data_IF_309314855280
#
_entry.id   IF_309314855280
#
_cell.length_a   1.000
_cell.length_b   1.000
_cell.length_c   1.000
_cell.angle_alpha   90.00
_cell.angle_beta   90.00
_cell.angle_gamma   90.00
#
_symmetry.space_group_name_H-M   'P 1'
#
loop_
_entity.id
_entity.type
_entity.pdbx_description
1 polymer ?
#
# COMPACT_ATOMS: atom_id res chain seq x y z
N UNK A 1 -57.87 -4.07 1.20
CA UNK A 1 -58.87 -2.56 1.49
C UNK A 1 -58.54 -2.67 2.72
N UNK A 2 -58.35 -1.30 2.84
CA UNK A 2 -57.86 -0.25 3.70
C UNK A 2 -56.25 -0.34 4.28
N UNK A 3 -55.59 0.96 3.98
CA UNK A 3 -55.79 2.29 3.34
C UNK A 3 -54.16 2.90 4.29
N UNK A 4 -53.30 3.07 3.23
CA UNK A 4 -52.51 4.12 3.49
C UNK A 4 -52.61 5.12 4.36
N UNK A 5 -52.09 5.40 5.74
CA UNK A 5 -51.95 7.09 5.69
C UNK A 5 -50.17 7.72 6.40
N UNK A 6 -50.07 8.63 5.37
CA UNK A 6 -49.31 9.32 5.79
C UNK A 6 -49.08 10.09 6.54
N UNK A 7 -48.26 10.20 7.36
CA UNK A 7 -48.34 11.74 8.40
C UNK A 7 -46.84 11.86 8.84
N UNK A 8 -46.49 12.99 8.15
CA UNK A 8 -45.44 13.73 8.43
C UNK A 8 -45.74 15.14 7.93
N UNK A 9 -46.16 15.79 9.18
CA UNK A 9 -46.20 17.40 8.90
C UNK A 9 -45.28 18.31 8.66
N UNK A 10 -45.49 19.10 7.78
CA UNK A 10 -44.84 20.06 6.81
C UNK A 10 -44.58 21.08 8.29
N UNK A 11 -43.57 21.42 8.90
CA UNK A 11 -43.17 22.61 9.70
C UNK A 11 -42.27 23.73 8.69
N UNK A 12 -43.09 24.38 8.69
CA UNK A 12 -42.17 25.24 7.66
C UNK A 12 -41.13 26.36 8.50
N UNK A 13 -39.83 25.87 8.43
CA UNK A 13 -38.77 26.62 8.79
C UNK A 13 -37.68 26.32 8.24
N UNK A 14 -36.63 27.13 7.97
CA UNK A 14 -35.27 26.54 7.23
C UNK A 14 -34.78 27.21 5.53
N UNK A 15 -36.02 27.92 4.69
CA UNK A 15 -35.58 28.78 3.92
C UNK A 15 -33.79 29.31 4.00
N UNK A 16 -32.77 29.21 4.54
CA UNK A 16 -31.79 29.62 4.47
C UNK A 16 -30.14 28.91 4.75
N UNK A 17 -29.77 28.47 3.89
CA UNK A 17 -28.09 27.86 3.95
C UNK A 17 -27.84 27.23 2.55
N UNK A 18 -26.98 27.61 1.44
CA UNK A 18 -26.54 26.98 0.48
C UNK A 18 -25.23 26.31 1.34
N UNK A 19 -24.38 24.91 0.53
CA UNK A 19 -23.53 24.37 1.07
C UNK A 19 -23.45 23.64 1.65
N UNK A 20 -23.40 22.65 2.00
CA UNK A 20 -22.60 21.43 3.07
C UNK A 20 -23.44 20.14 2.38
N UNK A 21 -21.97 19.32 2.05
CA UNK A 21 -22.62 17.92 1.39
C UNK A 21 -23.25 16.86 2.46
N UNK A 22 -24.35 17.19 1.97
CA UNK A 22 -25.62 16.08 2.76
C UNK A 22 -24.53 14.39 2.83
N UNK A 23 -24.14 13.95 4.10
CA UNK A 23 -23.77 12.41 4.79
C UNK A 23 -25.13 12.44 4.91
N UNK A 24 -25.62 11.01 3.79
CA UNK A 24 -26.91 10.13 4.17
C UNK A 24 -26.52 9.53 5.99
N UNK A 25 -26.99 10.12 7.05
CA UNK A 25 -26.15 9.34 8.36
C UNK A 25 -27.50 8.27 8.57
N UNK A 26 -26.71 6.61 8.27
CA UNK A 26 -27.19 5.67 8.67
C UNK A 26 -27.45 5.54 10.35
N UNK A 27 -28.55 5.07 10.86
CA UNK A 27 -28.78 4.78 11.91
C UNK A 27 -28.84 3.37 11.93
N UNK A 28 -28.92 2.81 13.26
CA UNK A 28 -29.53 1.45 13.24
C UNK A 28 -30.52 1.37 14.12
N UNK A 29 -31.51 0.73 13.30
CA UNK A 29 -33.39 0.55 14.04
C UNK A 29 -33.09 0.00 15.24
N UNK A 30 -34.03 -0.03 16.47
CA UNK A 30 -33.65 -0.47 17.45
C UNK A 30 -33.88 -1.68 17.90
N UNK A 31 -34.41 -2.55 16.44
CA UNK A 31 -34.45 -4.19 16.13
C UNK A 31 -32.88 -4.57 16.14
N UNK A 32 -32.03 -3.56 15.41
CA UNK A 32 -31.01 -4.05 14.69
C UNK A 32 -30.11 -3.93 16.24
N UNK A 33 -30.33 -3.11 16.93
CA UNK A 33 -29.51 -2.71 17.77
C UNK A 33 -29.75 -3.72 19.61
N UNK A 34 -30.93 -4.08 19.28
CA UNK A 34 -31.54 -5.60 20.16
C UNK A 34 -30.82 -6.54 19.64
N UNK A 35 -30.82 -7.06 17.89
CA UNK A 35 -29.99 -7.95 17.27
C UNK A 35 -28.36 -8.38 17.91
N UNK A 36 -28.04 -7.05 17.72
CA UNK A 36 -26.06 -6.87 18.32
C UNK A 36 -26.16 -6.80 19.36
N UNK A 37 -27.01 -6.55 20.23
CA UNK A 37 -26.49 -6.84 21.95
C UNK A 37 -26.43 -7.95 22.37
N UNK A 38 -26.94 -9.09 21.50
CA UNK A 38 -26.28 -10.50 21.69
C UNK A 38 -25.52 -11.23 21.63
N UNK A 39 -25.20 -10.56 20.08
CA UNK A 39 -23.60 -10.61 19.57
C UNK A 39 -22.31 -10.64 20.37
N UNK A 40 -21.74 -12.01 20.59
CA UNK A 40 -20.22 -11.70 20.92
C UNK A 40 -19.41 -11.73 19.79
N UNK A 41 -18.35 -11.49 20.52
CA UNK A 41 -17.33 -11.29 19.69
C UNK A 41 -16.75 -12.83 18.68
N UNK A 42 -17.93 -13.72 19.27
CA UNK A 42 -17.69 -15.33 18.87
C UNK A 42 -18.44 -15.53 17.47
N UNK A 43 -19.64 -14.80 17.52
CA UNK A 43 -20.41 -14.88 16.65
C UNK A 43 -20.34 -14.06 15.68
N UNK A 44 -19.63 -13.01 15.69
CA UNK A 44 -19.12 -12.15 14.19
C UNK A 44 -18.31 -13.34 13.56
N UNK A 45 -18.89 -13.93 12.47
CA UNK A 45 -18.02 -13.96 11.03
C UNK A 45 -17.77 -12.84 10.46
N UNK A 46 -16.82 -12.22 10.17
CA UNK A 46 -16.38 -11.25 9.54
C UNK A 46 -16.13 -12.28 7.65
N UNK A 47 -17.53 -12.26 7.00
CA UNK A 47 -17.14 -12.80 5.67
C UNK A 47 -16.69 -11.52 4.50
N UNK A 48 -15.46 -11.89 4.64
CA UNK A 48 -14.76 -10.47 4.18
C UNK A 48 -14.39 -11.35 2.32
N UNK A 49 -15.24 -10.81 1.50
CA UNK A 49 -14.96 -11.21 -0.37
C UNK A 49 -13.52 -12.32 -0.12
N UNK A 50 -13.40 -12.76 -0.92
CA UNK A 50 -12.67 -14.27 -1.07
C UNK A 50 -12.85 -13.81 -2.65
N UNK A 51 -11.24 -13.13 -3.21
CA UNK A 51 -10.69 -13.11 -4.51
C UNK A 51 -11.10 -11.47 -5.15
N UNK A 52 -11.13 -10.95 -3.90
CA UNK A 52 -11.90 -9.68 -4.39
C UNK A 52 -10.89 -8.40 -5.59
N UNK A 53 -11.16 -8.26 -6.70
CA UNK A 53 -10.61 -7.75 -7.72
C UNK A 53 -11.36 -6.23 -7.62
N UNK A 54 -10.82 -5.18 -7.75
CA UNK A 54 -11.53 -3.68 -7.36
C UNK A 54 -11.02 -2.92 -8.92
N UNK A 55 -11.75 -2.39 -9.61
CA UNK A 55 -11.22 -1.30 -10.86
C UNK A 55 -11.85 -0.35 -10.40
N UNK A 56 -11.10 1.03 -10.70
CA UNK A 56 -11.51 2.00 -9.91
C UNK A 56 -10.94 2.68 -11.45
N UNK A 57 -12.07 4.08 -10.87
CA UNK A 57 -12.20 4.91 -12.57
C UNK A 57 -11.15 5.87 -11.79
N UNK A 58 -10.69 7.19 -12.52
CA UNK A 58 -9.90 8.27 -12.61
C UNK A 58 -10.45 9.12 -10.91
N UNK A 59 -11.55 9.13 -10.87
CA UNK A 59 -12.16 10.05 -9.61
C UNK A 59 -11.78 8.62 -8.47
N UNK A 60 -11.69 7.78 -8.76
CA UNK A 60 -11.52 6.46 -7.38
C UNK A 60 -12.39 6.40 -6.69
N UNK A 61 -13.30 6.02 -8.01
CA UNK A 61 -14.80 5.30 -7.15
C UNK A 61 -14.86 3.92 -8.40
N UNK A 62 -15.14 2.78 -7.43
CA UNK A 62 -15.18 1.24 -7.69
C UNK A 62 -16.21 1.39 -9.15
N UNK A 63 -15.84 0.80 -10.10
CA UNK A 63 -16.51 0.51 -11.30
C UNK A 63 -16.55 -1.05 -11.92
N UNK A 64 -17.71 -1.69 -12.24
CA UNK A 64 -17.80 -2.79 -12.86
C UNK A 64 -16.61 -2.63 -14.03
N UNK A 65 -16.79 -4.22 -14.05
CA UNK A 65 -16.41 -5.10 -15.10
C UNK A 65 -16.53 -6.23 -15.53
N UNK A 66 -16.43 -7.26 -16.92
CA UNK A 66 -16.19 -8.29 -17.16
C UNK A 66 -15.03 -8.94 -16.95
N UNK A 67 -15.40 -9.99 -16.71
CA UNK A 67 -14.40 -11.21 -16.25
C UNK A 67 -13.45 -11.55 -17.57
N UNK A 68 -12.39 -11.39 -17.87
CA UNK A 68 -11.37 -12.05 -18.67
C UNK A 68 -10.67 -13.52 -18.33
N UNK A 69 -10.08 -14.58 -19.22
CA UNK A 69 -9.52 -15.39 -18.49
C UNK A 69 -8.60 -15.00 -17.42
N UNK A 70 -7.63 -14.02 -17.69
CA UNK A 70 -6.66 -13.28 -17.26
C UNK A 70 -6.79 -13.02 -15.79
N UNK A 71 -8.10 -11.94 -15.86
CA UNK A 71 -9.01 -11.75 -14.20
C UNK A 71 -9.24 -12.60 -13.47
N UNK A 72 -9.82 -14.40 -14.23
CA UNK A 72 -10.67 -15.14 -13.45
C UNK A 72 -9.41 -15.80 -13.20
N UNK A 73 -7.94 -15.66 -13.87
CA UNK A 73 -7.18 -16.34 -13.06
C UNK A 73 -6.15 -16.15 -12.03
N UNK A 74 -6.17 -14.46 -12.43
CA UNK A 74 -5.62 -13.52 -11.20
C UNK A 74 -6.29 -13.53 -9.42
N UNK A 75 -7.88 -13.67 -9.70
CA UNK A 75 -8.98 -13.80 -9.04
C UNK A 75 -8.44 -15.77 -8.38
N UNK A 76 -8.39 -16.19 -9.29
CA UNK A 76 -7.83 -17.94 -8.77
C UNK A 76 -6.50 -18.16 -7.85
N UNK A 77 -5.84 -16.68 -8.04
CA UNK A 77 -4.37 -16.60 -7.57
C UNK A 77 -5.02 -16.04 -6.72
N UNK A 78 -5.56 -14.95 -6.25
CA UNK A 78 -5.64 -14.28 -4.74
C UNK A 78 -6.43 -15.22 -3.83
N UNK A 79 -7.47 -15.79 -4.25
CA UNK A 79 -8.28 -16.40 -3.40
C UNK A 79 -7.24 -17.63 -2.70
N UNK A 80 -6.58 -18.35 -3.66
CA UNK A 80 -5.27 -19.30 -3.27
C UNK A 80 -4.68 -18.80 -2.26
N UNK A 81 -4.18 -17.78 -2.64
CA UNK A 81 -3.02 -17.02 -1.25
C UNK A 81 -4.00 -16.45 -0.23
N UNK A 82 -5.03 -15.97 -0.29
CA UNK A 82 -6.03 -15.85 1.20
C UNK A 82 -6.41 -16.90 1.50
N UNK A 83 -6.83 -18.15 1.36
CA UNK A 83 -6.55 -19.37 2.49
C UNK A 83 -5.84 -19.68 2.68
N UNK A 84 -4.26 -19.62 2.25
CA UNK A 84 -3.00 -19.99 3.01
C UNK A 84 -2.76 -18.99 3.97
N UNK A 85 -3.15 -17.07 3.53
CA UNK A 85 -2.98 -16.21 4.92
C UNK A 85 -3.55 -16.75 6.08
N UNK A 86 -5.33 -17.17 5.75
CA UNK A 86 -6.40 -17.53 6.58
C UNK A 86 -5.94 -18.52 7.75
N UNK A 87 -5.04 -19.41 7.23
CA UNK A 87 -4.39 -20.60 7.61
C UNK A 87 -2.99 -20.47 8.50
N UNK A 88 -3.00 -19.31 8.51
CA UNK A 88 -1.54 -19.10 9.03
C UNK A 88 -1.65 -17.91 10.43
N UNK A 89 -0.73 -18.47 11.22
CA UNK A 89 -0.85 -17.64 12.42
C UNK A 89 0.29 -16.90 12.38
N UNK A 90 -0.61 -15.55 12.34
CA UNK A 90 0.68 -14.18 12.24
C UNK A 90 0.39 -13.62 14.13
N UNK A 91 1.87 -13.27 14.50
CA UNK A 91 1.73 -12.58 15.69
C UNK A 91 2.76 -10.98 15.78
N UNK A 92 2.81 -10.08 16.36
CA UNK A 92 3.87 -9.50 17.10
C UNK A 92 3.94 -10.05 18.35
N UNK A 93 5.20 -10.08 18.67
CA UNK A 93 6.08 -10.70 19.78
C UNK A 93 7.06 -9.78 20.64
N UNK A 94 7.26 -9.74 21.55
CA UNK A 94 8.10 -8.41 22.41
C UNK A 94 7.59 -7.46 21.97
N UNK A 95 6.32 -7.16 21.84
CA UNK A 95 5.49 -5.69 22.23
C UNK A 95 6.77 -5.00 23.24
N UNK A 96 7.03 -4.20 23.45
CA UNK A 96 7.26 -3.10 24.41
C UNK A 96 6.35 -2.02 24.84
N UNK A 97 6.19 -1.27 25.92
CA UNK A 97 5.26 -0.32 26.36
C UNK A 97 5.37 1.03 25.36
N UNK A 98 6.02 1.27 25.33
CA UNK A 98 6.59 2.33 24.26
C UNK A 98 6.02 1.69 22.92
N UNK A 99 6.00 0.65 22.46
CA UNK A 99 5.31 0.36 21.10
C UNK A 99 3.89 0.22 21.49
N UNK A 100 3.24 -0.42 22.34
CA UNK A 100 1.95 0.15 22.57
C UNK A 100 1.68 1.06 22.74
N UNK A 101 2.11 2.49 23.24
CA UNK A 101 1.30 3.72 23.36
C UNK A 101 1.94 4.71 21.82
N UNK A 102 2.84 4.61 21.34
CA UNK A 102 3.41 5.07 20.20
C UNK A 102 2.55 4.59 19.03
N UNK A 103 1.48 3.09 19.20
CA UNK A 103 0.70 2.43 18.11
C UNK A 103 -0.49 2.06 18.41
N UNK A 104 -0.90 2.26 19.66
CA UNK A 104 -2.17 1.63 20.41
C UNK A 104 -3.56 1.68 19.78
N UNK A 105 -3.68 2.66 18.40
CA UNK A 105 -5.00 2.50 17.50
C UNK A 105 -4.33 1.41 16.37
N UNK A 106 -3.29 1.32 16.12
CA UNK A 106 -3.18 0.44 14.93
C UNK A 106 -3.24 -1.42 15.74
N UNK A 107 -2.50 -1.33 17.24
CA UNK A 107 -2.94 -2.45 17.71
C UNK A 107 -4.09 -3.07 18.15
N UNK A 108 -4.86 -2.16 18.89
CA UNK A 108 -6.51 -2.12 19.04
C UNK A 108 -7.45 -2.38 17.63
N UNK A 109 -7.30 -1.94 16.54
CA UNK A 109 -7.61 -2.09 15.31
C UNK A 109 -7.29 -3.44 14.43
N UNK A 110 -6.29 -4.09 14.70
CA UNK A 110 -5.78 -5.33 13.58
C UNK A 110 -5.16 -6.23 14.27
N UNK A 111 -5.62 -6.46 15.92
CA UNK A 111 -4.94 -7.46 16.84
C UNK A 111 -6.13 -7.77 18.03
N UNK A 112 -5.92 -9.37 18.54
CA UNK A 112 -6.52 -9.14 19.68
C UNK A 112 -5.69 -8.50 21.12
N UNK A 113 -5.19 -7.49 21.22
CA UNK A 113 -4.64 -7.04 22.17
C UNK A 113 -5.41 -6.47 22.63
N UNK A 114 -5.64 -6.77 23.82
CA UNK A 114 -6.10 -6.06 25.17
C UNK A 114 -4.91 -4.97 25.96
N UNK A 115 -5.47 -4.04 26.74
CA UNK A 115 -5.30 -2.82 26.93
C UNK A 115 -3.76 -3.28 28.20
N UNK A 116 -4.37 -4.95 28.73
CA UNK A 116 -3.36 -4.77 29.86
C UNK A 116 -1.79 -5.44 29.50
N UNK A 117 -1.35 -4.68 28.81
CA UNK A 117 0.44 -4.73 28.08
C UNK A 117 0.91 -6.46 28.05
N UNK A 118 -0.39 -7.17 26.64
CA UNK A 118 0.24 -8.29 26.17
C UNK A 118 1.70 -7.58 25.55
N UNK A 119 2.56 -8.33 25.98
CA UNK A 119 4.10 -8.60 25.30
C UNK A 119 3.64 -8.82 23.68
N UNK A 120 2.70 -10.22 23.52
CA UNK A 120 2.64 -10.92 22.52
C UNK A 120 1.70 -10.51 21.84
N UNK A 121 0.69 -10.68 20.83
CA UNK A 121 -0.17 -10.56 20.20
C UNK A 121 -0.65 -11.12 18.92
N UNK A 122 -1.57 -11.51 19.02
CA UNK A 122 -2.26 -12.04 17.38
C UNK A 122 -2.97 -11.32 16.53
N UNK A 123 -2.38 -11.14 15.11
CA UNK A 123 -3.37 -10.28 14.63
C UNK A 123 -4.78 -10.90 14.21
N UNK A 124 -5.32 -10.20 13.80
CA UNK A 124 -7.15 -10.87 13.31
C UNK A 124 -6.82 -11.09 12.23
N UNK A 125 -7.95 -12.17 11.77
CA UNK A 125 -7.85 -12.57 10.34
C UNK A 125 -7.75 -11.44 9.57
N UNK A 126 -7.14 -11.43 8.30
CA UNK A 126 -6.96 -10.52 6.97
C UNK A 126 -7.36 -11.53 6.14
N UNK A 127 -7.58 -10.28 4.70
CA UNK A 127 -7.38 -10.81 3.43
C UNK A 127 -7.49 -10.14 2.65
N UNK A 128 -6.63 -9.77 1.67
CA UNK A 128 -6.16 -9.16 0.75
C UNK A 128 -7.08 -9.42 -0.58
N UNK A 129 -7.10 -7.76 -1.00
CA UNK A 129 -7.99 -7.28 -2.29
C UNK A 129 -6.73 -7.18 -3.35
N UNK A 130 -7.10 -7.16 -4.65
CA UNK A 130 -6.45 -5.96 -5.75
C UNK A 130 -6.77 -4.92 -5.53
N UNK A 131 -6.26 -3.74 -5.68
CA UNK A 131 -7.28 -2.82 -6.60
C UNK A 131 -6.11 -1.95 -7.70
N UNK A 132 -6.96 -2.27 -8.90
CA UNK A 132 -6.74 -1.03 -10.27
C UNK A 132 -7.15 0.03 -10.26
N UNK A 133 -6.36 0.73 -11.21
CA UNK A 133 -6.88 2.25 -11.35
C UNK A 133 -7.09 2.50 -12.41
N UNK A 134 -7.65 3.26 -13.24
CA UNK A 134 -8.50 3.72 -14.89
C UNK A 134 -8.40 2.23 -15.43
N UNK A 135 -7.47 1.34 -15.76
CA UNK A 135 -7.83 -0.13 -16.00
C UNK A 135 -6.78 -1.01 -15.48
N UNK A 136 -6.61 -2.38 -15.81
CA UNK A 136 -5.93 -3.32 -15.53
C UNK A 136 -4.79 -3.61 -15.42
N UNK A 137 -4.11 -2.24 -16.73
CA UNK A 137 -2.51 -1.92 -16.26
C UNK A 137 -1.98 -0.92 -15.40
N UNK A 138 -2.89 -0.68 -14.71
CA UNK A 138 -2.95 0.66 -13.45
C UNK A 138 -2.97 -0.22 -12.09
N UNK A 139 -1.84 -0.02 -11.11
CA UNK A 139 -2.30 -0.27 -10.21
C UNK A 139 -1.89 -1.67 -9.57
N UNK A 140 -2.45 -2.36 -9.24
CA UNK A 140 -3.19 -3.56 -9.03
C UNK A 140 -2.53 -3.95 -7.81
N UNK A 141 -1.99 -3.58 -6.64
CA UNK A 141 -1.24 -3.71 -5.90
C UNK A 141 -2.14 -4.46 -4.65
N UNK A 142 -1.63 -5.24 -3.93
CA UNK A 142 -2.40 -6.29 -2.52
C UNK A 142 -2.35 -4.86 -1.58
N UNK A 143 -3.74 -5.60 -1.24
CA UNK A 143 -4.08 -4.10 0.04
C UNK A 143 -5.15 -5.32 0.71
N UNK A 144 -5.38 -4.54 2.29
CA UNK A 144 -6.18 -5.59 3.47
C UNK A 144 -5.48 -5.83 4.62
N UNK A 145 -3.78 -6.46 3.92
CA UNK A 145 -3.61 -7.00 4.82
C UNK A 145 -1.92 -6.23 5.94
N UNK A 146 -1.18 -6.17 6.17
CA UNK A 146 -0.30 -5.24 6.50
C UNK A 146 0.55 -4.33 6.16
N UNK A 147 -0.25 -3.42 5.03
CA UNK A 147 0.74 -2.74 4.09
C UNK A 147 0.22 -1.75 5.12
N UNK A 148 -0.16 -0.80 6.13
CA UNK A 148 -0.43 0.05 6.74
C UNK A 148 0.25 -0.13 8.27
N UNK A 149 0.54 -1.21 8.77
CA UNK A 149 1.94 -1.58 9.63
C UNK A 149 2.63 -0.83 9.77
N UNK A 150 2.99 0.02 11.14
CA UNK A 150 3.75 0.53 11.32
C UNK A 150 5.56 -0.05 11.21
N UNK A 151 6.48 0.63 10.62
CA UNK A 151 7.43 0.15 10.35
C UNK A 151 8.08 -0.72 11.85
N UNK A 152 8.28 0.12 12.59
CA UNK A 152 8.94 0.00 14.05
C UNK A 152 8.31 -1.20 14.36
N UNK A 153 6.85 -2.01 13.98
CA UNK A 153 6.11 -3.41 14.65
C UNK A 153 6.46 -4.24 13.59
N UNK A 154 6.69 -4.15 12.53
CA UNK A 154 7.01 -5.16 11.09
C UNK A 154 8.58 -5.89 11.63
N UNK A 155 9.72 -5.74 12.67
CA UNK A 155 10.51 -6.66 13.03
C UNK A 155 9.85 -7.48 13.84
N UNK A 156 9.11 -7.06 14.70
CA UNK A 156 8.28 -7.76 15.87
C UNK A 156 7.25 -9.34 15.23
N UNK A 157 6.92 -9.02 13.78
CA UNK A 157 5.81 -10.03 13.40
C UNK A 157 6.85 -11.56 13.34
N UNK A 158 6.45 -12.38 14.30
CA UNK A 158 6.22 -13.98 13.50
C UNK A 158 4.94 -14.74 12.60
N UNK A 159 5.66 -15.79 12.22
CA UNK A 159 4.84 -16.60 11.36
C UNK A 159 4.65 -17.84 12.02
N UNK A 160 3.99 -18.01 12.37
CA UNK A 160 3.93 -19.67 12.64
C UNK A 160 4.91 -19.90 14.36
N UNK A 161 4.93 -19.07 14.87
CA UNK A 161 5.72 -18.76 16.02
C UNK A 161 6.92 -18.57 15.60
N UNK A 162 7.46 -18.54 14.42
CA UNK A 162 8.83 -18.11 13.80
C UNK A 162 9.31 -16.62 13.63
N UNK A 163 10.74 -16.26 13.73
CA UNK A 163 10.72 -15.28 13.81
C UNK A 163 10.84 -14.83 12.01
N UNK A 164 10.27 -13.46 11.52
CA UNK A 164 10.45 -12.89 10.25
C UNK A 164 11.54 -11.91 10.11
N UNK A 165 11.99 -12.11 8.84
CA UNK A 165 12.78 -10.71 7.98
C UNK A 165 12.08 -9.90 7.06
N UNK A 166 11.75 -8.57 6.91
CA UNK A 166 11.45 -8.13 5.17
C UNK A 166 12.59 -8.13 4.31
N UNK A 167 12.82 -7.70 3.32
CA UNK A 167 13.57 -7.63 2.11
C UNK A 167 12.43 -6.69 0.97
N UNK A 168 13.15 -5.69 0.74
CA UNK A 168 12.52 -4.49 -0.43
C UNK A 168 13.25 -4.72 -1.68
N UNK A 169 13.06 -3.96 -2.66
CA UNK A 169 13.45 -3.53 -3.85
C UNK A 169 13.96 -2.43 -3.64
N UNK A 170 15.31 -2.23 -3.47
CA UNK A 170 15.93 -0.73 -3.84
C UNK A 170 15.60 0.27 -4.93
N UNK A 171 15.01 1.20 -4.82
CA UNK A 171 14.65 1.87 -5.74
C UNK A 171 13.77 1.36 -6.53
N UNK A 172 13.11 0.89 -6.46
CA UNK A 172 12.30 -0.36 -7.30
C UNK A 172 12.21 0.28 -8.88
N UNK A 173 10.95 1.35 -8.86
CA UNK A 173 10.45 1.94 -9.48
C UNK A 173 11.84 2.88 -10.84
N UNK A 174 12.47 3.14 -10.58
CA UNK A 174 13.63 4.06 -11.42
C UNK A 174 14.38 2.84 -11.65
N UNK A 175 14.54 1.89 -11.21
CA UNK A 175 15.45 1.04 -11.67
C UNK A 175 14.68 0.36 -12.46
N UNK A 176 13.35 -0.47 -12.42
CA UNK A 176 12.88 -0.81 -13.76
C UNK A 176 13.13 0.34 -15.16
N UNK A 177 12.70 1.44 -14.60
CA UNK A 177 13.08 2.52 -15.74
C UNK A 177 14.53 2.45 -16.71
N UNK A 178 15.28 2.12 -15.85
CA UNK A 178 16.50 2.22 -15.91
C UNK A 178 16.74 0.62 -16.99
N UNK A 179 15.99 -0.35 -16.85
CA UNK A 179 16.31 -1.68 -17.25
C UNK A 179 15.80 -1.73 -18.24
N UNK A 180 14.42 -1.10 -18.53
CA UNK A 180 13.71 -0.80 -19.58
C UNK A 180 14.24 -0.48 -20.55
N UNK A 181 15.37 0.77 -20.35
CA UNK A 181 16.36 1.28 -21.30
C UNK A 181 17.71 0.67 -21.71
N UNK A 182 17.77 -0.99 -21.28
CA UNK A 182 18.88 -1.49 -20.97
C UNK A 182 19.83 -1.09 -20.78
N UNK A 183 19.81 -0.48 -19.30
CA UNK A 183 21.26 -0.39 -18.54
C UNK A 183 20.97 -0.81 -17.28
N UNK A 184 21.90 -1.52 -17.46
CA UNK A 184 22.54 -2.16 -15.68
C UNK A 184 22.32 -0.88 -14.78
N UNK A 185 21.42 0.13 -14.25
CA UNK A 185 22.27 0.86 -12.78
C UNK A 185 22.23 -0.34 -11.73
N UNK A 186 22.64 0.46 -10.92
CA UNK A 186 23.48 -0.27 -9.93
C UNK A 186 23.96 0.42 -8.79
N UNK A 187 23.94 2.00 -8.59
CA UNK A 187 23.98 2.88 -8.02
C UNK A 187 22.76 2.76 -7.09
N UNK A 188 23.00 3.87 -6.07
CA UNK A 188 21.21 4.25 -5.08
C UNK A 188 21.03 5.46 -6.04
N UNK A 189 19.56 5.58 -6.13
CA UNK A 189 19.08 6.54 -7.36
C UNK A 189 18.52 7.56 -6.44
N UNK A 190 18.49 7.61 -5.18
CA UNK A 190 17.82 9.06 -4.66
C UNK A 190 19.57 9.81 -4.43
N UNK A 191 20.62 9.11 -4.58
CA UNK A 191 21.98 9.95 -3.80
C UNK A 191 23.25 10.14 -5.33
N UNK A 192 22.47 10.65 -6.55
CA UNK A 192 23.29 10.81 -7.43
C UNK A 192 23.10 12.50 -8.16
N UNK A 193 22.55 13.18 -7.61
CA UNK A 193 22.48 14.61 -7.90
C UNK A 193 23.89 15.28 -7.74
N UNK A 194 24.28 16.24 -8.02
CA UNK A 194 25.31 17.15 -8.10
C UNK A 194 24.92 17.93 -6.76
N UNK A 195 25.83 17.79 -5.80
CA UNK A 195 25.92 18.44 -4.52
C UNK A 195 25.48 17.57 -3.57
N UNK A 196 24.77 16.10 -3.77
CA UNK A 196 24.37 15.96 -2.80
C UNK A 196 25.12 15.72 -1.47
N UNK A 197 24.11 15.35 -0.60
CA UNK A 197 24.52 15.18 0.96
C UNK A 197 23.57 14.17 1.42
N UNK A 198 24.35 13.07 2.62
CA UNK A 198 23.29 11.90 3.31
C UNK A 198 22.01 12.72 3.35
N UNK A 199 22.14 13.70 4.33
CA UNK A 199 20.84 14.58 4.22
C UNK A 199 19.45 14.60 3.10
N UNK A 200 20.16 14.33 2.34
CA UNK A 200 18.99 15.24 1.01
C UNK A 200 18.26 13.69 0.48
N UNK A 201 19.28 12.70 1.09
CA UNK A 201 18.47 11.20 0.02
C UNK A 201 16.93 11.15 0.28
N UNK A 202 16.02 11.55 1.13
CA UNK A 202 14.77 11.73 1.16
C UNK A 202 13.87 12.49 0.75
N UNK A 203 14.51 13.59 0.55
CA UNK A 203 14.06 14.76 -0.12
C UNK A 203 14.34 14.10 -2.07
N UNK A 204 15.18 13.92 -2.21
CA UNK A 204 15.08 12.89 -3.67
C UNK A 204 14.06 11.77 -3.82
N UNK A 205 14.05 11.15 -2.90
CA UNK A 205 13.03 9.94 -2.63
C UNK A 205 11.67 10.82 -2.99
N UNK A 206 11.15 11.56 -2.46
CA UNK A 206 10.11 12.54 -2.43
C UNK A 206 10.11 13.17 -3.91
N UNK A 207 11.22 13.94 -4.98
CA UNK A 207 11.04 14.51 -5.87
C UNK A 207 10.92 13.48 -6.90
N UNK A 208 11.65 12.14 -6.55
CA UNK A 208 11.18 11.16 -7.15
C UNK A 208 10.21 10.67 -7.85
N UNK A 209 9.30 10.52 -6.66
CA UNK A 209 8.43 9.77 -6.67
C UNK A 209 6.82 10.69 -6.86
N UNK A 210 7.42 11.61 -6.77
CA UNK A 210 6.57 12.79 -7.13
C UNK A 210 6.35 13.21 -8.84
N UNK A 211 7.52 13.27 -9.40
CA UNK A 211 8.40 13.53 -10.97
C UNK A 211 7.79 12.08 -11.31
N UNK A 212 7.61 11.02 -11.53
CA UNK A 212 7.16 9.74 -11.80
C UNK A 212 5.53 9.67 -11.94
N UNK A 213 4.92 10.13 -11.09
CA UNK A 213 3.34 10.39 -10.85
C UNK A 213 2.50 11.60 -11.40
N UNK A 214 3.06 13.00 -11.81
CA UNK A 214 3.35 13.79 -11.94
C UNK A 214 2.91 13.95 -13.74
N UNK A 215 2.25 15.02 -14.57
CA UNK A 215 1.68 14.82 -15.80
C UNK A 215 2.64 16.30 -16.22
N UNK A 216 2.91 17.04 -15.59
CA UNK A 216 3.76 18.14 -15.85
C UNK A 216 4.20 18.45 -14.60
N UNK A 217 5.54 19.79 -14.88
CA UNK A 217 6.41 20.26 -14.01
C UNK A 217 5.57 21.12 -12.86
N UNK A 218 4.92 21.69 -13.24
CA UNK A 218 4.02 22.60 -12.52
C UNK A 218 3.18 21.88 -11.03
N UNK A 219 2.88 20.77 -12.13
CA UNK A 219 1.57 19.65 -10.83
C UNK A 219 2.92 18.95 -10.18
N UNK A 220 3.90 18.51 -10.56
CA UNK A 220 5.22 18.13 -9.47
C UNK A 220 5.84 18.96 -8.59
N UNK A 221 5.95 20.36 -8.99
CA UNK A 221 6.41 21.06 -7.90
C UNK A 221 5.33 21.37 -6.93
N UNK A 222 3.98 21.71 -7.44
CA UNK A 222 2.66 21.80 -6.11
C UNK A 222 2.76 20.20 -5.50
N UNK A 223 3.04 18.99 -5.98
CA UNK A 223 3.11 18.22 -5.37
C UNK A 223 4.18 17.81 -3.79
N UNK A 224 5.52 17.86 -4.41
CA UNK A 224 6.67 17.80 -3.82
C UNK A 224 6.26 18.81 -2.44
N UNK A 225 5.86 19.84 -2.81
CA UNK A 225 5.68 21.00 -1.73
C UNK A 225 4.56 20.68 -1.13
N UNK A 226 3.63 19.67 -1.00
CA UNK A 226 2.33 18.88 -0.72
C UNK A 226 3.29 17.88 0.64
N UNK A 227 4.12 17.09 -0.48
CA UNK A 227 4.94 16.02 0.47
C UNK A 227 5.88 16.56 1.39
N UNK A 228 6.38 17.69 1.32
CA UNK A 228 7.86 18.06 2.49
C UNK A 228 6.85 18.80 3.10
N UNK A 229 5.85 19.27 2.86
CA UNK A 229 4.63 20.28 4.21
C UNK A 229 4.73 20.01 5.96
N UNK A 230 5.24 20.60 6.66
CA UNK A 230 5.75 19.66 8.22
C UNK A 230 6.34 18.78 8.06
N UNK A 231 7.13 18.82 7.35
CA UNK A 231 8.27 17.78 7.91
C UNK A 231 9.86 18.23 8.15
N UNK A 232 10.51 17.72 8.52
CA UNK A 232 12.11 17.86 9.13
C UNK A 232 12.83 18.18 7.95
N UNK A 233 12.41 17.33 6.80
CA UNK A 233 12.86 17.89 5.12
C UNK A 233 12.77 19.12 4.39
N UNK A 234 11.38 19.79 5.06
CA UNK A 234 11.59 20.97 4.44
C UNK A 234 12.18 22.08 5.30
N UNK A 235 12.49 21.70 6.52
CA UNK A 235 13.51 22.76 7.32
C UNK A 235 15.03 22.44 6.58
N UNK A 236 15.36 21.13 6.33
CA UNK A 236 16.73 20.98 5.76
C UNK A 236 17.26 21.95 4.80
N UNK A 237 16.33 22.17 3.79
CA UNK A 237 16.44 22.76 2.38
C UNK A 237 15.72 24.39 2.70
N UNK A 238 15.63 24.60 3.66
CA UNK A 238 15.28 26.41 4.24
C UNK A 238 14.32 26.64 3.67
N UNK A 239 13.10 25.67 3.34
CA UNK A 239 12.05 26.05 2.83
C UNK A 239 10.96 25.31 1.60
N UNK A 240 10.25 25.57 1.38
CA UNK A 240 9.21 24.52 0.47
C UNK A 240 8.85 25.75 -1.03
N UNK A 241 9.31 26.96 -1.18
CA UNK A 241 9.81 27.45 -2.05
C UNK A 241 9.94 27.03 -3.09
N UNK A 242 9.57 27.38 -4.89
CA UNK A 242 9.90 27.07 -5.84
C UNK A 242 11.36 26.83 -5.89
N UNK A 243 11.88 28.59 -5.50
CA UNK A 243 13.07 28.62 -5.26
C UNK A 243 14.33 27.93 -4.87
N UNK A 244 13.91 27.39 -3.75
CA UNK A 244 14.22 25.81 -3.25
C UNK A 244 14.47 24.45 -3.92
N UNK A 245 13.15 23.88 -4.21
CA UNK A 245 12.96 23.10 -4.89
C UNK A 245 13.17 22.65 -6.45
N UNK A 246 13.04 23.90 -7.12
CA UNK A 246 13.21 23.76 -8.73
C UNK A 246 15.07 23.10 -8.90
N UNK A 247 15.59 23.92 -8.60
CA UNK A 247 17.34 23.62 -8.45
C UNK A 247 17.31 21.78 -8.05
N UNK A 248 16.73 21.66 -6.69
CA UNK A 248 17.00 20.18 -6.48
C UNK A 248 16.58 19.05 -7.57
N UNK A 249 14.90 19.53 -7.86
CA UNK A 249 14.19 18.90 -8.94
C UNK A 249 15.03 18.77 -10.66
N UNK A 250 15.69 19.74 -10.61
CA UNK A 250 16.42 19.63 -12.06
C UNK A 250 18.04 19.00 -11.85
N UNK A 251 18.21 19.21 -10.80
CA UNK A 251 19.89 18.74 -10.76
C UNK A 251 19.37 17.26 -10.70
N UNK A 252 18.48 16.48 -10.05
CA UNK A 252 18.10 15.25 -9.92
C UNK A 252 17.50 15.12 -11.46
N UNK A 253 16.66 15.20 -12.21
CA UNK A 253 16.51 15.24 -13.34
C UNK A 253 17.79 14.68 -14.33
N UNK A 254 18.50 16.16 -14.27
CA UNK A 254 19.80 15.98 -14.81
C UNK A 254 20.80 14.29 -14.78
N UNK A 255 20.99 14.24 -13.53
CA UNK A 255 21.41 13.01 -12.85
C UNK A 255 20.97 11.84 -13.36
N UNK A 256 19.41 11.93 -13.59
CA UNK A 256 19.01 10.55 -14.12
C UNK A 256 18.70 10.70 -15.95
N UNK A 257 19.46 11.65 -16.35
CA UNK A 257 18.96 12.20 -18.09
C UNK A 257 19.02 10.89 -18.88
N UNK A 258 19.12 9.74 -18.31
CA UNK A 258 18.63 8.18 -19.38
C UNK A 258 17.31 7.84 -19.42
N UNK A 259 16.58 8.42 -18.47
CA UNK A 259 15.03 7.77 -17.62
C UNK A 259 14.18 9.36 -17.93
N UNK A 260 15.12 10.76 -18.02
CA UNK A 260 14.32 11.95 -17.95
C UNK A 260 13.17 11.91 -18.50
N UNK A 261 13.23 11.59 -19.89
CA UNK A 261 11.60 11.18 -20.86
C UNK A 261 10.24 10.75 -19.91
N UNK A 262 10.68 9.55 -18.58
CA UNK A 262 9.82 9.31 -17.61
C UNK A 262 8.60 10.49 -16.91
N UNK A 263 9.62 11.15 -16.23
CA UNK A 263 9.44 12.33 -15.98
C UNK A 263 8.27 13.47 -16.17
N UNK A 264 7.18 13.16 -15.33
CA UNK A 264 6.24 14.46 -15.72
C UNK A 264 5.01 13.42 -16.65
N UNK A 265 5.34 12.26 -16.76
CA UNK A 265 4.62 11.40 -18.09
C UNK A 265 3.41 10.84 -17.45
N UNK A 266 3.06 10.58 -15.49
CA UNK A 266 2.41 9.90 -14.99
C UNK A 266 2.37 8.30 -14.60
N UNK A 267 3.43 7.99 -15.39
CA UNK A 267 3.77 6.45 -15.34
C UNK A 267 3.80 5.95 -13.95
N UNK A 268 3.99 6.61 -13.49
CA UNK A 268 3.80 5.37 -12.19
C UNK A 268 2.81 4.53 -11.75
N UNK A 269 1.60 4.83 -12.03
CA UNK A 269 0.55 3.61 -11.96
C UNK A 269 1.05 2.29 -12.94
N UNK A 270 1.53 2.58 -14.01
CA UNK A 270 1.75 1.58 -15.07
C UNK A 270 3.04 0.87 -14.56
N UNK A 271 4.20 1.73 -13.67
CA UNK A 271 5.18 1.23 -12.76
C UNK A 271 4.53 0.28 -11.41
N UNK A 272 3.36 0.87 -10.87
CA UNK A 272 2.44 0.24 -10.11
C UNK A 272 2.11 -1.15 -10.32
N UNK A 273 1.84 -1.50 -11.85
CA UNK A 273 0.98 -2.78 -12.53
C UNK A 273 2.49 -3.37 -12.58
N UNK A 274 3.53 -3.24 -12.94
CA UNK A 274 5.01 -3.92 -13.07
C UNK A 274 5.52 -4.24 -11.79
N UNK A 275 4.99 -3.46 -10.89
CA UNK A 275 5.97 -3.95 -8.77
C UNK A 275 4.88 -5.70 -8.40
N UNK A 276 3.22 -5.06 -9.43
CA UNK A 276 2.34 -5.96 -8.55
C UNK A 276 2.33 -7.10 -9.47
N UNK A 277 2.78 -7.30 -10.48
CA UNK A 277 3.06 -8.72 -11.11
C UNK A 277 4.24 -9.63 -10.83
N UNK A 278 5.41 -8.59 -9.79
CA UNK A 278 6.46 -9.24 -9.49
C UNK A 278 6.00 -9.84 -8.15
N UNK A 279 5.10 -8.52 -7.55
CA UNK A 279 5.03 -9.31 -6.14
C UNK A 279 4.02 -10.40 -6.22
N UNK A 280 3.12 -10.58 -7.41
CA UNK A 280 1.76 -11.71 -7.61
C UNK A 280 2.89 -12.97 -7.97
N UNK A 281 4.20 -13.11 -8.74
CA UNK A 281 5.22 -13.75 -9.40
C UNK A 281 6.00 -14.38 -7.85
N UNK A 282 6.14 -13.45 -7.09
CA UNK A 282 7.12 -14.04 -5.57
C UNK A 282 5.75 -14.67 -4.74
N UNK A 283 5.21 -13.98 -4.14
CA UNK A 283 3.70 -14.93 -3.58
C UNK A 283 3.39 -16.25 -3.90
N UNK A 284 3.51 -16.16 -5.61
CA UNK A 284 2.49 -17.53 -6.12
C UNK A 284 3.77 -18.70 -6.04
N UNK A 285 5.13 -18.51 -6.11
CA UNK A 285 6.15 -19.35 -5.99
C UNK A 285 6.66 -19.97 -4.64
N UNK A 286 5.94 -19.13 -3.51
CA UNK A 286 6.12 -19.30 -2.01
C UNK A 286 4.61 -20.60 -1.48
N UNK A 287 3.67 -19.56 -2.09
CA UNK A 287 2.05 -20.00 -1.91
C UNK A 287 2.24 -21.75 -2.56
N UNK A 288 2.77 -22.17 -3.36
CA UNK A 288 2.69 -23.35 -4.48
C UNK A 288 3.79 -24.31 -3.27
N UNK A 289 4.48 -24.29 -2.04
CA UNK A 289 5.12 -24.71 -1.58
C UNK A 289 4.72 -24.67 0.05
N UNK A 290 3.96 -24.06 -0.01
CA UNK A 290 2.63 -23.73 1.38
C UNK A 290 3.58 -23.05 2.26
N UNK A 291 3.78 -21.96 1.28
CA UNK A 291 5.11 -20.80 2.54
C UNK A 291 4.42 -19.88 2.11
N UNK A 292 3.64 -19.00 3.66
CA UNK A 292 3.38 -18.05 3.72
C UNK A 292 4.26 -16.54 3.31
N UNK A 293 4.29 -15.76 2.77
CA UNK A 293 5.01 -14.13 2.53
C UNK A 293 4.12 -13.28 2.41
N UNK A 294 4.18 -12.40 3.64
CA UNK A 294 3.60 -10.93 3.26
C UNK A 294 4.08 -9.88 2.39
N UNK A 295 3.31 -9.64 1.55
CA UNK A 295 3.84 -8.61 0.89
C UNK A 295 3.30 -7.53 1.46
N UNK A 296 4.08 -6.16 1.46
CA UNK A 296 4.09 -4.65 1.84
C UNK A 296 4.59 -4.09 0.78
N UNK A 297 3.46 -3.63 -0.58
CA UNK A 297 3.52 -3.08 -1.79
C UNK A 297 4.84 -3.83 -2.08
N UNK A 298 6.32 -3.54 -2.80
CA UNK A 298 7.18 -4.33 -2.81
C UNK A 298 8.40 -4.94 -2.26
N UNK A 299 7.75 -5.12 -0.75
CA UNK A 299 8.58 -5.15 0.09
C UNK A 299 7.98 -6.88 0.61
N UNK A 300 8.63 -7.58 0.65
CA UNK A 300 8.04 -8.88 1.46
C UNK A 300 8.78 -9.37 3.15
N UNK A 301 7.79 -10.16 3.63
CA UNK A 301 8.00 -10.02 4.92
C UNK A 301 8.07 -11.95 5.25
N UNK A 302 8.67 -12.82 5.44
CA UNK A 302 9.19 -14.25 5.35
C UNK A 302 10.06 -14.84 6.60
N UNK A 303 9.01 -15.77 7.07
CA UNK A 303 10.12 -16.71 7.96
C UNK A 303 12.07 -16.50 7.80
N UNK A 304 12.35 -15.87 8.75
CA UNK A 304 14.05 -15.66 8.69
C UNK A 304 15.12 -16.70 8.35
N UNK A 305 14.26 -18.19 8.49
CA UNK A 305 15.24 -19.34 7.88
C UNK A 305 15.10 -19.43 6.44
N UNK A 306 13.94 -18.49 5.30
CA UNK A 306 14.21 -18.55 4.26
C UNK A 306 14.53 -17.64 3.72
N UNK A 307 15.19 -16.69 4.13
CA UNK A 307 16.45 -15.64 3.32
C UNK A 307 16.64 -15.88 1.83
N UNK A 308 17.85 -17.12 2.37
CA UNK A 308 18.39 -17.43 1.01
C UNK A 308 17.16 -17.51 -0.45
N UNK A 309 16.64 -18.10 0.23
CA UNK A 309 15.23 -18.86 -0.63
C UNK A 309 14.67 -17.15 -1.41
N UNK A 310 13.67 -16.74 -0.80
CA UNK A 310 13.42 -15.53 -0.84
C UNK A 310 14.24 -14.33 -1.97
N UNK A 311 15.58 -14.44 -1.46
CA UNK A 311 16.86 -13.29 -2.62
C UNK A 311 16.53 -14.29 -4.03
N UNK A 312 16.37 -15.20 -4.07
CA UNK A 312 16.57 -15.90 -4.82
C UNK A 312 15.41 -16.03 -6.06
N UNK A 313 14.00 -16.11 -5.49
CA UNK A 313 12.93 -15.57 -5.71
C UNK A 313 12.36 -14.13 -6.50
N UNK A 314 12.96 -13.38 -5.53
CA UNK A 314 12.77 -12.40 -5.81
C UNK A 314 13.83 -12.18 -7.15
N UNK A 315 14.95 -12.40 -7.08
CA UNK A 315 15.66 -12.44 -8.05
C UNK A 315 15.35 -12.78 -9.71
N UNK A 316 15.15 -14.01 -9.54
CA UNK A 316 13.86 -14.67 -10.64
C UNK A 316 12.91 -14.13 -10.99
N UNK A 317 12.16 -13.74 -10.11
CA UNK A 317 10.80 -13.09 -10.91
C UNK A 317 11.21 -11.70 -11.29
N UNK A 318 11.84 -11.11 -11.01
CA UNK A 318 12.50 -9.66 -11.56
C UNK A 318 13.63 -9.95 -12.34
N UNK A 319 14.14 -10.85 -12.84
CA UNK A 319 15.27 -11.40 -14.01
C UNK A 319 14.43 -11.61 -15.43
N UNK A 320 13.09 -12.28 -14.86
CA UNK A 320 12.05 -13.04 -15.72
C UNK A 320 11.67 -11.95 -16.64
N UNK A 321 11.12 -11.03 -15.84
CA UNK A 321 10.97 -9.74 -16.28
C UNK A 321 11.29 -8.48 -17.35
N UNK A 322 12.55 -8.64 -16.68
CA UNK A 322 13.60 -7.24 -17.22
C UNK A 322 15.53 -7.75 -18.08
N UNK A 323 15.36 -9.15 -17.43
CA UNK A 323 16.59 -9.77 -18.31
C UNK A 323 17.78 -9.05 -17.13
N UNK A 324 17.46 -8.12 -15.85
CA UNK A 324 18.96 -7.68 -15.28
C UNK A 324 18.15 -8.22 -13.88
N UNK A 325 19.37 -8.53 -13.09
CA UNK A 325 19.48 -8.87 -11.95
C UNK A 325 19.13 -7.20 -10.60
N UNK A 326 17.87 -7.40 -9.97
CA UNK A 326 17.63 -6.14 -9.08
C UNK A 326 18.39 -6.11 -7.67
N UNK A 327 18.21 -5.09 -7.10
CA UNK A 327 19.08 -4.46 -6.07
C UNK A 327 17.81 -4.98 -4.60
N UNK A 328 18.40 -5.71 -4.18
CA UNK A 328 17.53 -6.54 -2.93
C UNK A 328 18.35 -5.74 -1.85
N UNK A 329 17.32 -5.20 -0.37
CA UNK A 329 18.19 -4.62 0.75
C UNK A 329 17.56 -5.22 1.72
#
# INVERSE_FOLDING_TARGET
MSSISDNTTTTKDELTNKNKSELTKIHPTDDLKQQLDFLTNADLVYVLPVGEIILRDSDRVSIPFDDTPDIVSMRNDLVAYNDLLGQTEIQLTGLTSDDSSSHTEYLLRNTYYNYNNARNVRLRPMRVRRIFNVDFEHGGRFYGGIENMPSGLRPKLTINGQPTIEFDFAAFQLRMLYHKVGIDYRRDAYAVAAGYKPEHRDIYKVIALTALNADNETNCLKGIRHELRNTVLADLIGGITDSRIKPLLTNWINAHAPISRYMYSGIGLALQKTDSDIANCVLKKFRERGVLVLAVHDSFVIEAARVKELRRVMRSCYRDKFGFYPVIK
#
